data_IF_025804772421
#
_entry.id   IF_025804772421
#
_cell.length_a   1.000
_cell.length_b   1.000
_cell.length_c   1.000
_cell.angle_alpha   90.00
_cell.angle_beta   90.00
_cell.angle_gamma   90.00
#
_symmetry.space_group_name_H-M   'P 1'
#
loop_
_entity.id
_entity.type
_entity.pdbx_description
1 polymer ?
#
# COMPACT_ATOMS: atom_id res chain seq x y z
N UNK A 1 5.81 -18.30 2.60
CA UNK A 1 5.35 -16.84 1.86
C UNK A 1 3.86 -17.23 0.72
N UNK A 2 2.85 -16.18 0.98
CA UNK A 2 1.95 -16.55 -0.34
C UNK A 2 2.27 -15.91 -1.10
N UNK A 3 1.72 -16.23 -2.41
CA UNK A 3 1.89 -16.01 -3.61
C UNK A 3 0.86 -14.17 -3.35
N UNK A 4 1.86 -13.34 -4.41
CA UNK A 4 1.42 -12.06 -4.33
C UNK A 4 0.13 -11.60 -4.66
N UNK A 5 -0.89 -12.64 -5.38
CA UNK A 5 -2.01 -12.60 -6.10
C UNK A 5 -2.69 -12.84 -5.09
N UNK A 6 -2.67 -14.03 -3.99
CA UNK A 6 -3.17 -14.32 -3.32
C UNK A 6 -3.60 -13.63 -1.94
N UNK A 7 -2.27 -13.28 -1.93
CA UNK A 7 -2.60 -12.15 -0.45
C UNK A 7 -3.25 -10.93 -0.56
N UNK A 8 -2.80 -10.58 -1.64
CA UNK A 8 -3.70 -9.01 -2.55
C UNK A 8 -5.31 -9.85 -2.34
N UNK A 9 -5.99 -11.13 -2.92
CA UNK A 9 -6.64 -11.38 -3.04
C UNK A 9 -7.45 -11.76 -1.16
N UNK A 10 -6.91 -12.04 -0.11
CA UNK A 10 -6.70 -12.03 0.66
C UNK A 10 -6.90 -11.29 1.74
N UNK A 11 -6.25 -9.97 1.34
CA UNK A 11 -6.55 -8.80 1.62
C UNK A 11 -7.44 -7.65 1.61
N UNK A 12 -7.95 -8.27 0.16
CA UNK A 12 -9.58 -7.63 -0.16
C UNK A 12 -10.63 -8.06 0.57
N UNK A 13 -10.80 -9.43 0.92
CA UNK A 13 -11.98 -10.11 1.65
C UNK A 13 -11.69 -9.75 3.05
N UNK A 14 -10.69 -9.23 3.40
CA UNK A 14 -10.31 -9.46 4.91
C UNK A 14 -10.10 -8.04 5.20
N UNK A 15 -10.12 -7.22 4.87
CA UNK A 15 -10.51 -5.69 4.86
C UNK A 15 -11.25 -4.90 4.20
N UNK A 16 -12.46 -5.46 3.40
CA UNK A 16 -13.65 -4.93 2.80
C UNK A 16 -13.25 -4.04 1.48
N UNK A 17 -12.02 -4.30 0.61
CA UNK A 17 -12.17 -3.61 -0.40
C UNK A 17 -12.98 -4.44 -1.29
N UNK A 18 -13.35 -3.30 -2.54
CA UNK A 18 -14.51 -3.74 -3.78
C UNK A 18 -13.38 -4.73 -4.52
N UNK A 19 -12.17 -4.96 -4.38
CA UNK A 19 -11.41 -5.55 -5.09
C UNK A 19 -10.19 -5.78 -5.55
N UNK A 20 -9.33 -6.23 -5.76
CA UNK A 20 -7.69 -6.32 -5.90
C UNK A 20 -7.36 -5.10 -6.45
N UNK A 21 -7.70 -4.19 -7.66
CA UNK A 21 -7.07 -3.15 -8.11
C UNK A 21 -7.69 -2.09 -6.83
N UNK A 22 -8.67 -2.09 -6.20
CA UNK A 22 -8.41 -1.20 -4.82
C UNK A 22 -7.34 -1.70 -3.44
N UNK A 23 -7.29 -3.14 -3.41
CA UNK A 23 -6.07 -2.97 -2.83
C UNK A 23 -4.51 -2.77 -2.82
N UNK A 24 -4.44 -2.96 -4.78
CA UNK A 24 -3.18 -2.25 -4.95
C UNK A 24 -3.20 -1.09 -5.11
N UNK A 25 -4.43 -0.34 -5.19
CA UNK A 25 -4.63 1.16 -5.23
C UNK A 25 -4.07 2.02 -4.10
N UNK A 26 -4.43 1.12 -3.05
CA UNK A 26 -4.04 1.49 -1.41
C UNK A 26 -2.43 1.56 -1.14
N UNK A 27 -2.09 0.21 -1.46
CA UNK A 27 -0.62 -0.10 -1.21
C UNK A 27 0.38 0.83 -1.77
N UNK A 28 -0.15 1.24 -3.42
CA UNK A 28 0.61 2.28 -4.03
C UNK A 28 0.35 3.56 -3.74
N UNK A 29 -1.01 3.78 -2.67
CA UNK A 29 -1.17 5.39 -1.79
C UNK A 29 -0.09 4.99 -0.39
N UNK A 30 0.06 3.79 0.01
CA UNK A 30 0.65 3.67 1.48
C UNK A 30 1.93 4.18 0.71
N UNK A 31 2.69 3.46 -0.13
CA UNK A 31 4.11 3.69 -0.33
C UNK A 31 4.57 4.74 -0.62
N UNK A 32 3.66 5.77 -1.32
CA UNK A 32 3.64 7.13 -2.24
C UNK A 32 3.80 8.13 -0.76
N UNK A 33 2.80 7.48 0.22
CA UNK A 33 3.29 8.29 1.36
C UNK A 33 4.41 8.15 2.05
N UNK A 34 5.24 7.24 1.93
CA UNK A 34 6.15 6.85 3.09
C UNK A 34 7.25 8.12 2.41
N UNK A 35 8.24 7.95 3.65
CA UNK A 35 9.56 8.64 3.85
C UNK A 35 10.69 8.08 2.25
N UNK A 36 11.64 8.99 1.89
CA UNK A 36 12.60 8.92 0.96
C UNK A 36 13.35 7.78 1.32
N UNK A 37 13.33 7.20 2.37
CA UNK A 37 14.35 6.00 2.94
C UNK A 37 13.57 5.17 2.45
N UNK A 38 12.20 5.07 3.14
CA UNK A 38 11.45 3.67 3.54
C UNK A 38 11.63 3.60 1.72
N UNK A 39 11.49 4.55 0.82
CA UNK A 39 10.90 4.16 -1.21
C UNK A 39 11.85 3.73 -1.16
N UNK A 40 13.48 4.01 -1.12
CA UNK A 40 14.46 3.89 -1.47
C UNK A 40 14.84 1.97 -1.73
N UNK A 41 14.50 1.59 0.02
CA UNK A 41 14.07 0.23 0.61
C UNK A 41 13.33 -0.26 -0.69
N UNK A 42 12.31 0.10 -1.08
CA UNK A 42 11.03 -0.75 -1.70
C UNK A 42 11.39 -0.97 -3.16
N UNK A 43 12.24 0.28 -3.50
CA UNK A 43 12.38 0.52 -5.45
C UNK A 43 13.57 0.49 -6.05
N UNK A 44 14.75 0.36 -4.84
CA UNK A 44 15.90 0.06 -5.04
C UNK A 44 16.86 -0.79 -4.27
N UNK A 45 16.14 -1.44 -3.74
CA UNK A 45 16.73 -3.16 -3.07
C UNK A 45 16.66 -4.35 -4.09
N UNK A 46 17.31 -4.54 -5.22
CA UNK A 46 17.10 -5.16 -6.13
C UNK A 46 16.13 -6.93 -5.83
N UNK A 47 15.83 -7.28 -4.46
CA UNK A 47 15.36 -8.43 -4.16
C UNK A 47 13.30 -8.19 -4.15
N UNK A 48 13.30 -8.27 -5.27
CA UNK A 48 11.28 -9.05 -5.37
C UNK A 48 12.06 -10.12 -4.51
N UNK A 49 11.08 -10.72 -3.49
CA UNK A 49 11.35 -11.65 -2.40
C UNK A 49 11.43 -12.95 -3.37
N UNK A 50 10.40 -13.18 -4.94
CA UNK A 50 10.57 -14.21 -5.48
C UNK A 50 11.74 -14.49 -6.77
N UNK A 51 12.55 -13.09 -7.06
CA UNK A 51 13.79 -12.89 -7.92
C UNK A 51 15.12 -13.19 -7.16
N UNK A 52 14.63 -13.56 -5.79
CA UNK A 52 16.42 -13.98 -5.63
C UNK A 52 17.39 -14.87 -5.77
N UNK A 53 16.65 -16.11 -6.14
CA UNK A 53 17.16 -17.49 -6.63
C UNK A 53 17.50 -18.18 -7.78
N UNK A 54 18.53 -16.93 -8.69
CA UNK A 54 19.28 -17.61 -10.01
C UNK A 54 17.85 -18.29 -10.96
N UNK A 55 16.93 -17.71 -10.52
CA UNK A 55 15.71 -18.73 -11.32
C UNK A 55 15.63 -18.33 -12.75
N UNK A 56 15.98 -19.13 -13.83
CA UNK A 56 15.96 -19.23 -15.17
C UNK A 56 14.67 -18.09 -15.62
N UNK A 57 14.62 -16.83 -16.42
CA UNK A 57 13.29 -16.97 -16.95
C UNK A 57 12.81 -17.27 -17.42
N UNK A 58 11.55 -17.85 -16.95
CA UNK A 58 10.56 -19.13 -17.29
C UNK A 58 10.40 -19.69 -15.72
N UNK A 59 11.26 -19.78 -15.06
CA UNK A 59 11.50 -21.06 -13.80
C UNK A 59 10.29 -20.35 -12.76
N UNK A 60 9.65 -19.17 -12.35
CA UNK A 60 8.46 -18.74 -11.85
C UNK A 60 7.29 -18.22 -13.21
N UNK A 61 6.34 -18.75 -12.53
CA UNK A 61 4.56 -18.54 -13.03
C UNK A 61 5.00 -17.11 -13.39
N UNK A 62 4.88 -16.19 -14.29
CA UNK A 62 4.99 -14.77 -14.33
C UNK A 62 3.19 -14.38 -13.95
N UNK A 63 3.59 -14.31 -12.50
CA UNK A 63 2.39 -13.94 -11.64
C UNK A 63 1.86 -12.71 -12.21
N UNK A 64 0.48 -12.50 -13.50
CA UNK A 64 -0.03 -11.45 -13.68
C UNK A 64 -0.84 -11.09 -12.91
N UNK A 65 -0.23 -10.13 -12.18
CA UNK A 65 -1.78 -9.34 -11.62
C UNK A 65 -2.95 -8.74 -12.28
N UNK A 66 -2.92 -9.68 -13.38
CA UNK A 66 -3.32 -8.73 -14.55
C UNK A 66 -5.23 -8.85 -14.09
N UNK A 67 -5.55 -7.59 -14.81
CA UNK A 67 -6.94 -6.93 -14.53
C UNK A 67 -6.59 -6.23 -13.21
N UNK A 68 -6.03 -5.73 -12.47
CA UNK A 68 -5.82 -5.02 -11.42
C UNK A 68 -5.35 -3.63 -12.06
N UNK A 69 -6.37 -2.50 -11.80
CA UNK A 69 -6.42 -1.24 -12.50
C UNK A 69 -5.75 -0.29 -10.89
N UNK A 70 -5.15 0.52 -11.90
CA UNK A 70 -4.43 1.61 -10.71
C UNK A 70 -5.45 3.25 -11.10
N UNK A 71 -5.10 4.05 -10.48
CA UNK A 71 -5.83 5.47 -10.73
C UNK A 71 -4.62 6.03 -12.20
N UNK A 72 -5.05 6.91 -12.94
CA UNK A 72 -4.28 7.68 -13.60
C UNK A 72 -2.73 8.41 -12.95
N UNK A 73 -3.36 9.30 -12.14
CA UNK A 73 -2.02 9.65 -11.41
C UNK A 73 -1.26 9.10 -10.57
N UNK A 74 -1.87 8.10 -10.21
CA UNK A 74 -0.56 6.32 -9.74
C UNK A 74 0.22 5.90 -10.45
N UNK A 75 -0.64 5.86 -12.30
CA UNK A 75 0.10 4.99 -13.17
C UNK A 75 1.34 6.29 -13.71
N UNK A 76 1.08 7.74 -13.78
CA UNK A 76 1.55 9.05 -13.57
C UNK A 76 3.20 8.45 -12.63
N UNK A 77 2.31 8.72 -11.34
CA UNK A 77 3.92 8.28 -10.14
C UNK A 77 4.32 7.06 -10.66
N UNK A 78 4.37 5.67 -10.70
CA UNK A 78 4.98 4.77 -11.30
C UNK A 78 5.58 4.83 -12.38
N UNK A 79 5.17 5.50 -13.33
CA UNK A 79 5.74 5.91 -14.36
C UNK A 79 7.22 7.09 -13.74
N UNK A 80 6.77 7.48 -13.04
CA UNK A 80 8.49 8.56 -12.46
C UNK A 80 9.22 7.38 -11.55
N UNK A 81 8.69 6.44 -10.80
CA UNK A 81 9.34 5.54 -10.30
C UNK A 81 10.03 4.95 -11.33
N UNK A 82 9.85 4.45 -12.05
CA UNK A 82 10.59 3.54 -13.13
C UNK A 82 11.47 4.25 -13.67
N UNK A 83 11.00 5.89 -14.13
CA UNK A 83 12.11 6.56 -14.44
C UNK A 83 13.54 6.54 -13.80
N UNK A 84 13.24 6.75 -12.60
CA UNK A 84 14.32 7.37 -11.56
C UNK A 84 15.08 5.83 -10.88
N UNK A 85 14.09 4.58 -10.96
CA UNK A 85 14.90 3.36 -10.60
C UNK A 85 14.96 2.78 -11.30
N UNK A 86 16.15 1.44 -10.98
CA UNK A 86 16.41 0.36 -12.08
C UNK A 86 15.04 -0.88 -12.22
N UNK A 87 14.08 -0.11 -12.15
CA UNK A 87 12.73 -1.05 -12.08
C UNK A 87 12.13 -1.40 -13.40
N UNK A 88 11.88 -2.17 -14.69
CA UNK A 88 11.88 -2.03 -15.82
C UNK A 88 10.30 -1.78 -16.06
N UNK A 89 9.24 -1.57 -15.40
CA UNK A 89 7.72 -1.51 -15.61
C UNK A 89 6.88 -0.96 -14.47
N UNK A 90 5.84 -0.62 -14.39
CA UNK A 90 5.18 -0.19 -13.47
C UNK A 90 4.79 -1.77 -13.11
N UNK A 91 4.24 -2.15 -13.55
CA UNK A 91 3.97 -3.69 -12.68
C UNK A 91 4.82 -4.38 -11.99
N UNK A 92 5.92 -4.24 -12.09
CA UNK A 92 7.21 -4.97 -11.49
C UNK A 92 7.11 -3.97 -10.57
N UNK A 93 6.90 -2.54 -10.51
CA UNK A 93 7.20 -1.96 -9.67
C UNK A 93 5.63 -1.58 -8.51
N UNK A 94 4.53 -2.33 -8.87
CA UNK A 94 3.61 -2.95 -7.91
C UNK A 94 4.66 -3.91 -7.51
N UNK A 95 4.83 -4.86 -7.51
CA UNK A 95 4.88 -6.31 -7.41
C UNK A 95 6.79 -5.58 -6.12
N UNK A 96 6.83 -4.95 -6.31
CA UNK A 96 8.12 -4.59 -5.83
C UNK A 96 7.36 -3.97 -3.91
N UNK A 97 6.27 -3.22 -4.47
CA UNK A 97 5.58 -2.62 -2.90
C UNK A 97 4.82 -4.09 -2.41
N UNK A 98 4.47 -4.22 -3.17
CA UNK A 98 3.79 -5.99 -2.55
C UNK A 98 4.99 -6.89 -1.65
N UNK A 99 5.34 -6.90 -2.38
CA UNK A 99 6.48 -7.67 -2.01
C UNK A 99 7.28 -7.49 -0.30
N UNK A 100 7.69 -5.98 -0.43
CA UNK A 100 7.33 -5.23 0.84
C UNK A 100 6.95 -5.11 2.32
N UNK A 101 5.75 -4.83 1.71
CA UNK A 101 4.59 -4.72 2.84
C UNK A 101 4.73 -6.37 3.31
N UNK A 102 4.42 -7.36 2.14
CA UNK A 102 4.89 -8.17 2.90
C UNK A 102 5.79 -9.35 3.78
N UNK A 103 6.86 -8.64 3.60
CA UNK A 103 8.28 -8.76 4.35
C UNK A 103 8.27 -8.19 5.30
N UNK A 104 7.47 -6.74 5.81
CA UNK A 104 7.22 -6.50 6.67
C UNK A 104 6.78 -6.67 7.95
N UNK A 105 5.47 -7.52 7.24
CA UNK A 105 4.07 -8.62 7.85
C UNK A 105 4.65 -9.49 8.52
N UNK A 106 5.93 -10.47 7.51
CA UNK A 106 6.37 -12.18 8.30
C UNK A 106 7.64 -11.31 8.97
N UNK A 107 7.99 -10.61 8.91
CA UNK A 107 9.04 -9.89 9.77
C UNK A 107 8.52 -10.08 11.51
N UNK A 108 7.85 -9.21 11.40
CA UNK A 108 6.90 -9.02 12.58
C UNK A 108 6.30 -10.05 13.21
N UNK A 109 5.77 -11.21 12.24
CA UNK A 109 5.23 -12.36 12.54
C UNK A 109 6.55 -13.41 13.29
N UNK A 110 7.71 -13.08 12.62
CA UNK A 110 8.85 -14.00 13.26
C UNK A 110 9.34 -13.59 14.05
N UNK A 111 9.29 -11.81 14.62
CA UNK A 111 10.00 -11.60 15.61
C UNK A 111 9.18 -11.98 16.60
N UNK A 112 8.07 -12.03 16.82
CA UNK A 112 7.09 -12.35 18.20
C UNK A 112 7.47 -14.10 18.26
N UNK A 113 7.49 -15.02 17.35
CA UNK A 113 7.63 -15.90 17.54
C UNK A 113 8.85 -16.34 18.12
N UNK A 114 10.08 -15.58 17.75
CA UNK A 114 11.33 -16.04 18.93
C UNK A 114 11.61 -14.76 19.94
N UNK A 115 10.69 -14.17 20.33
CA UNK A 115 10.07 -13.54 21.62
C UNK A 115 11.19 -12.56 21.24
N UNK A 116 11.52 -11.71 20.51
CA UNK A 116 11.68 -10.73 20.31
C UNK A 116 10.82 -9.45 19.68
N UNK A 117 9.62 -9.59 20.46
CA UNK A 117 8.58 -8.61 20.22
C UNK A 117 9.41 -6.90 20.36
N UNK A 118 9.20 -6.20 19.86
CA UNK A 118 9.63 -4.91 20.35
C UNK A 118 7.90 -4.28 20.38
N UNK A 119 7.82 -4.03 21.86
CA UNK A 119 6.88 -3.69 22.48
C UNK A 119 5.87 -4.55 22.06
N UNK A 120 5.68 -5.70 21.93
CA UNK A 120 4.18 -6.32 21.74
C UNK A 120 3.41 -5.89 19.97
N UNK A 121 4.07 -5.51 19.53
CA UNK A 121 3.88 -5.48 18.24
C UNK A 121 3.86 -6.69 17.38
N UNK A 122 2.53 -7.20 16.92
CA UNK A 122 2.34 -8.80 16.37
C UNK A 122 2.54 -8.72 14.61
N UNK A 123 2.88 -9.37 13.91
CA UNK A 123 2.52 -9.38 12.21
C UNK A 123 0.94 -8.89 12.05
N UNK A 124 0.44 -9.09 12.89
CA UNK A 124 -1.15 -9.09 12.67
C UNK A 124 -1.47 -7.85 12.56
N UNK A 125 -0.98 -7.05 13.95
CA UNK A 125 -1.11 -5.57 14.19
C UNK A 125 -0.62 -4.59 12.78
N UNK A 126 0.36 -5.08 12.23
CA UNK A 126 1.08 -4.57 11.14
C UNK A 126 0.40 -4.70 10.05
N UNK A 127 -0.41 -5.56 10.22
CA UNK A 127 -1.15 -6.29 8.59
C UNK A 127 -2.31 -5.28 8.93
N UNK A 128 -3.03 -4.99 10.18
CA UNK A 128 -3.75 -4.55 10.62
C UNK A 128 -3.70 -2.98 9.81
N UNK A 129 -3.00 -2.69 10.97
CA UNK A 129 -2.42 -0.93 10.56
C UNK A 129 -1.92 -0.27 9.02
N UNK A 130 -1.37 -1.65 8.32
CA UNK A 130 -1.10 -1.12 6.61
C UNK A 130 -2.63 -1.07 5.78
N UNK A 131 -3.66 -2.12 6.52
CA UNK A 131 -4.70 -1.77 5.52
C UNK A 131 -6.40 -1.10 5.75
N UNK A 132 -5.87 -0.69 7.43
CA UNK A 132 -6.72 0.26 7.57
C UNK A 132 -5.73 2.15 7.69
N UNK A 133 -4.84 2.06 7.77
CA UNK A 133 -4.54 3.27 7.46
C UNK A 133 -4.89 4.39 6.49
N UNK A 134 -5.35 5.35 7.33
CA UNK A 134 -6.36 6.21 5.69
C UNK A 134 -7.55 5.75 5.01
N UNK A 135 -8.38 4.65 5.93
CA UNK A 135 -9.53 4.54 5.56
C UNK A 135 -10.52 4.62 7.12
N UNK A 136 -9.78 5.39 7.97
CA UNK A 136 -10.95 5.82 9.02
C UNK A 136 -12.25 6.39 9.23
N UNK A 137 -12.77 6.38 7.69
CA UNK A 137 -13.73 6.48 7.76
C UNK A 137 -14.61 6.18 6.30
N UNK A 138 -14.06 4.66 6.10
CA UNK A 138 -14.74 3.92 5.53
C UNK A 138 -15.68 2.73 5.75
N UNK A 139 -16.44 2.54 5.93
CA UNK A 139 -17.69 1.52 6.93
C UNK A 139 -16.81 0.03 6.68
N UNK A 140 -16.93 -0.04 5.40
CA UNK A 140 -16.55 -1.60 4.97
C UNK A 140 -15.27 -1.54 5.94
N UNK A 141 -14.33 -0.95 6.58
CA UNK A 141 -13.74 -1.57 7.46
C UNK A 141 -13.79 -1.59 8.60
N UNK A 142 -14.77 -0.81 9.22
CA UNK A 142 -15.32 -0.78 10.38
C UNK A 142 -15.87 -2.57 10.60
N UNK A 143 -16.57 -2.96 9.39
CA UNK A 143 -17.20 -4.23 9.17
C UNK A 143 -16.28 -5.19 8.92
N UNK A 144 -15.75 -4.90 8.35
CA UNK A 144 -14.18 -5.94 8.13
C UNK A 144 -13.42 -6.11 9.63
N UNK A 145 -13.04 -5.12 10.49
CA UNK A 145 -12.24 -5.44 11.54
C UNK A 145 -13.22 -5.65 12.81
N UNK A 146 -14.77 -5.71 12.84
CA UNK A 146 -15.52 -6.75 13.84
C UNK A 146 -15.57 -8.17 13.70
N UNK A 147 -15.77 -8.32 12.24
CA UNK A 147 -15.75 -9.69 11.33
C UNK A 147 -14.15 -10.23 12.38
N UNK A 148 -12.90 -9.74 12.30
CA UNK A 148 -11.95 -9.93 12.18
C UNK A 148 -11.90 -10.36 13.96
N UNK A 149 -12.21 -9.53 14.71
CA UNK A 149 -11.81 -9.74 15.96
C UNK A 149 -13.06 -10.73 16.43
N UNK A 150 -14.69 -11.04 16.26
CA UNK A 150 -14.87 -12.07 15.93
C UNK A 150 -14.00 -13.52 15.96
N UNK A 151 -13.34 -13.44 14.90
CA UNK A 151 -12.99 -14.71 14.42
C UNK A 151 -11.80 -15.29 15.11
N UNK A 152 -10.97 -14.08 15.88
CA UNK A 152 -10.47 -14.27 16.61
C UNK A 152 -10.90 -15.28 18.45
N UNK A 153 -11.55 -14.85 18.54
CA UNK A 153 -13.04 -15.80 19.48
C UNK A 153 -13.19 -17.27 19.17
N UNK A 154 -13.39 -17.66 18.07
CA UNK A 154 -14.73 -18.24 17.64
C UNK A 154 -13.38 -19.80 16.71
N UNK A 155 -12.13 -19.20 16.47
CA UNK A 155 -11.36 -19.81 15.11
C UNK A 155 -10.58 -20.83 15.96
N UNK A 156 -10.68 -21.78 17.47
CA UNK A 156 -9.72 -22.62 18.10
C UNK A 156 -9.26 -23.74 16.97
N UNK A 157 -10.81 -23.74 15.74
CA UNK A 157 -10.03 -24.82 15.04
C UNK A 157 -11.04 -25.58 13.43
N UNK A 158 -10.60 -24.00 12.85
CA UNK A 158 -11.54 -24.41 11.02
C UNK A 158 -10.71 -24.12 10.10
N UNK A 159 -10.87 -24.91 9.32
CA UNK A 159 -10.02 -24.85 7.88
C UNK A 159 -9.87 -23.78 7.08
N UNK A 160 -8.90 -23.57 6.50
CA UNK A 160 -8.71 -22.07 5.71
C UNK A 160 -9.82 -22.08 4.42
N UNK A 161 -9.88 -20.76 4.80
CA UNK A 161 -11.03 -20.12 3.84
C UNK A 161 -10.72 -20.46 1.99
N UNK A 162 -12.24 -21.15 1.98
CA UNK A 162 -11.79 -21.39 0.10
C UNK A 162 -11.93 -20.24 -0.30
N UNK A 163 -10.85 -19.48 -1.31
CA UNK A 163 -10.65 -18.12 -2.18
C UNK A 163 -11.38 -18.69 -3.21
N UNK A 164 -13.14 -17.96 -3.14
CA UNK A 164 -13.56 -17.58 -4.57
C UNK A 164 -13.20 -17.85 -5.90
N UNK A 165 -14.09 -18.91 -6.35
CA UNK A 165 -13.14 -19.22 -8.24
C UNK A 165 -13.22 -18.20 -9.07
N UNK A 166 -12.43 -18.10 -10.02
CA UNK A 166 -12.05 -17.00 -11.05
C UNK A 166 -13.31 -16.22 -12.20
N UNK A 167 -14.28 -16.28 -11.44
CA UNK A 167 -15.07 -15.77 -12.57
C UNK A 167 -15.74 -14.41 -12.36
N UNK A 168 -14.55 -13.73 -12.09
CA UNK A 168 -15.02 -12.40 -11.42
C UNK A 168 -14.00 -11.39 -12.80
N UNK A 169 -13.04 -11.66 -13.73
CA UNK A 169 -12.26 -11.01 -14.52
C UNK A 169 -12.82 -10.52 -15.72
N UNK A 170 -14.37 -10.26 -15.77
CA UNK A 170 -15.18 -9.28 -17.15
C UNK A 170 -15.53 -8.02 -16.56
N UNK A 171 -15.28 -7.14 -16.16
CA UNK A 171 -15.59 -5.64 -16.33
C UNK A 171 -14.30 -5.18 -16.04
N UNK A 172 -13.45 -4.21 -17.21
CA UNK A 172 -12.57 -3.51 -17.45
C UNK A 172 -13.15 -2.09 -17.78
N UNK A 173 -13.74 -1.06 -16.73
CA UNK A 173 -13.66 0.10 -17.14
C UNK A 173 -12.77 0.87 -16.26
N UNK A 174 -12.23 1.98 -17.34
CA UNK A 174 -11.75 3.28 -16.77
C UNK A 174 -12.57 3.78 -15.58
N UNK A 175 -12.17 3.82 -14.25
CA UNK A 175 -13.19 4.69 -13.72
C UNK A 175 -13.77 6.02 -13.76
N UNK A 176 -14.67 6.41 -13.62
CA UNK A 176 -15.39 7.55 -14.11
C UNK A 176 -14.55 8.62 -13.73
N UNK A 177 -15.04 10.08 -14.60
CA UNK A 177 -14.01 11.19 -14.23
C UNK A 177 -14.65 11.54 -12.57
N UNK A 178 -15.30 11.38 -12.03
CA UNK A 178 -16.79 11.60 -11.22
C UNK A 178 -15.42 10.47 -9.96
N UNK A 179 -15.50 9.03 -10.14
CA UNK A 179 -14.82 8.44 -9.18
C UNK A 179 -13.48 8.65 -9.28
N UNK A 180 -12.39 8.64 -10.47
CA UNK A 180 -11.33 9.75 -9.74
C UNK A 180 -11.00 11.18 -9.11
N UNK A 181 -12.02 11.75 -9.52
CA UNK A 181 -11.87 13.16 -8.77
C UNK A 181 -12.08 12.86 -7.09
N UNK A 182 -13.39 12.49 -6.65
CA UNK A 182 -13.05 11.47 -5.39
C UNK A 182 -12.42 10.62 -4.82
N UNK A 183 -11.59 9.91 -5.42
CA UNK A 183 -10.42 9.31 -5.16
C UNK A 183 -9.35 10.33 -5.02
N UNK A 184 -8.77 11.16 -6.19
CA UNK A 184 -8.23 12.58 -5.39
C UNK A 184 -8.40 13.15 -4.17
N UNK A 185 -10.07 13.62 -4.24
CA UNK A 185 -10.09 13.98 -2.67
C UNK A 185 -9.51 13.24 -1.81
N UNK A 186 -9.69 11.66 -1.62
CA UNK A 186 -9.58 11.21 -0.16
C UNK A 186 -7.68 11.08 -0.34
N UNK A 187 -7.26 11.18 -1.59
CA UNK A 187 -5.79 10.96 -1.84
C UNK A 187 -5.19 11.84 -0.90
N UNK A 188 -4.43 12.13 -0.07
CA UNK A 188 -3.59 13.01 0.64
C UNK A 188 -2.58 13.11 -0.05
N UNK A 189 -1.50 12.12 -1.14
CA UNK A 189 -0.22 11.93 -1.35
C UNK A 189 -0.13 11.99 -2.69
N UNK A 190 0.12 13.58 -3.32
CA UNK A 190 0.14 14.06 -4.85
C UNK A 190 -0.23 15.67 -4.54
N UNK A 191 -1.00 16.35 -3.06
CA UNK A 191 -0.70 17.63 -2.83
C UNK A 191 0.04 18.55 -3.30
N UNK A 192 0.94 18.14 -3.35
CA UNK A 192 2.11 18.64 -4.29
C UNK A 192 2.58 18.28 -5.25
N UNK A 193 2.23 17.35 -6.18
CA UNK A 193 2.64 17.34 -7.45
C UNK A 193 1.54 18.08 -8.95
N UNK A 194 2.55 18.30 -9.70
CA UNK A 194 1.63 19.27 -10.97
C UNK A 194 0.48 18.16 -11.22
N UNK A 195 0.57 16.68 -11.60
CA UNK A 195 -1.26 15.91 -11.55
C UNK A 195 -2.13 16.45 -10.87
N UNK A 196 -1.57 16.59 -9.44
CA UNK A 196 -2.54 16.78 -8.52
C UNK A 196 -3.69 18.02 -8.85
N UNK A 197 -2.89 19.17 -9.09
CA UNK A 197 -2.81 20.10 -9.22
C UNK A 197 -3.79 20.34 -10.40
N UNK A 198 -2.99 19.54 -11.69
CA UNK A 198 -4.16 19.30 -13.06
C UNK A 198 -4.84 18.50 -12.66
N UNK A 199 -5.59 17.97 -11.48
CA UNK A 199 -6.98 16.80 -11.67
C UNK A 199 -7.91 17.34 -10.74
N UNK A 200 -7.42 18.62 -10.09
CA UNK A 200 -8.28 19.45 -9.39
C UNK A 200 -9.07 20.44 -10.38
N UNK A 201 -8.22 20.98 -11.45
CA UNK A 201 -8.60 22.10 -12.23
C UNK A 201 -7.93 23.31 -11.58
N UNK A 202 -7.25 23.55 -10.56
CA UNK A 202 -6.35 24.17 -9.65
C UNK A 202 -5.25 24.84 -10.93
N UNK A 203 -5.54 26.55 -11.29
CA UNK A 203 -4.76 27.56 -11.77
C UNK A 203 -3.61 27.25 -11.05
N UNK A 204 -2.40 27.63 -11.53
CA UNK A 204 -0.24 27.75 -11.20
C UNK A 204 -0.89 28.50 -9.85
N UNK A 205 -1.20 30.01 -9.61
CA UNK A 205 -1.49 30.78 -8.62
C UNK A 205 -2.40 29.72 -7.54
N UNK A 206 -3.04 28.97 -7.94
CA UNK A 206 -4.80 28.63 -6.67
C UNK A 206 -3.41 27.44 -5.93
N UNK A 207 -2.44 26.76 -6.94
CA UNK A 207 -1.57 25.81 -6.53
C UNK A 207 -0.59 25.89 -5.14
N UNK A 208 0.00 27.39 -6.11
CA UNK A 208 0.78 28.03 -5.08
C UNK A 208 0.60 28.65 -3.46
N UNK A 209 -1.09 28.97 -3.62
CA UNK A 209 -1.50 29.48 -2.17
C UNK A 209 -2.06 28.34 -1.46
N UNK A 210 -2.23 27.43 -2.24
CA UNK A 210 -2.52 26.09 -1.27
C UNK A 210 -0.95 25.26 -0.75
N UNK A 211 -0.10 25.03 -1.56
CA UNK A 211 1.58 24.75 -1.65
C UNK A 211 2.19 25.85 0.07
N UNK A 212 1.52 26.80 -0.04
CA UNK A 212 1.77 27.71 1.34
C UNK A 212 1.22 27.67 2.61
N UNK A 213 -0.09 27.44 2.27
CA UNK A 213 -0.93 27.32 3.31
C UNK A 213 -0.24 25.83 4.02
N UNK A 214 -0.15 24.31 2.78
CA UNK A 214 0.40 23.64 3.29
C UNK A 214 1.95 23.67 4.31
N UNK A 215 2.89 24.14 3.40
CA UNK A 215 4.32 24.43 4.23
C UNK A 215 3.71 25.29 5.80
N UNK A 216 2.57 26.26 5.76
CA UNK A 216 2.97 26.57 7.22
C UNK A 216 2.15 25.43 8.31
N UNK A 217 1.50 24.99 7.61
CA UNK A 217 0.92 24.10 8.99
C UNK A 217 2.42 22.65 9.00
N UNK A 218 3.05 22.63 7.98
CA UNK A 218 3.87 21.50 8.28
C UNK A 218 5.13 21.76 8.77
N UNK A 219 5.33 23.44 9.22
CA UNK A 219 6.27 23.95 9.64
C UNK A 219 6.24 24.54 11.26
N UNK A 220 4.62 23.90 11.67
CA UNK A 220 4.22 24.01 13.31
C UNK A 220 4.93 22.67 14.10
N UNK A 221 4.96 22.95 15.06
CA UNK A 221 6.38 22.27 15.94
C UNK A 221 5.45 21.27 16.46
N UNK A 222 4.24 21.18 16.62
CA UNK A 222 3.56 20.08 16.63
C UNK A 222 3.62 18.77 15.52
N UNK A 223 3.66 19.41 13.97
CA UNK A 223 3.58 18.44 12.88
C UNK A 223 5.49 17.63 13.18
N UNK A 224 6.28 18.80 13.49
CA UNK A 224 7.65 18.33 13.53
C UNK A 224 7.93 17.10 15.08
N UNK A 225 7.23 17.52 15.31
CA UNK A 225 7.35 16.13 16.98
C UNK A 225 6.31 15.02 16.61
N UNK A 226 5.27 15.21 16.13
CA UNK A 226 4.80 14.02 15.67
C UNK A 226 5.51 13.47 14.59
N UNK A 227 6.73 13.98 13.44
CA UNK A 227 7.41 13.73 12.36
C UNK A 227 8.30 12.70 13.19
N UNK A 228 9.01 13.40 14.21
CA UNK A 228 10.28 13.07 14.97
C UNK A 228 9.91 11.44 16.32
N UNK A 229 8.28 11.52 16.59
CA UNK A 229 7.63 10.64 17.20
C UNK A 229 7.55 8.80 16.36
N UNK A 230 7.18 9.34 15.31
CA UNK A 230 7.11 8.22 13.95
C UNK A 230 8.16 8.06 13.18
N UNK A 231 9.20 8.87 13.57
CA UNK A 231 10.63 8.49 13.45
C UNK A 231 11.80 7.64 14.24
N UNK A 232 10.86 7.61 15.66
CA UNK A 232 11.40 7.28 17.02
C UNK A 232 10.90 5.74 17.02
N UNK A 233 9.67 5.61 16.95
CA UNK A 233 8.45 3.99 16.77
C UNK A 233 8.56 3.30 15.45
N UNK A 234 9.26 3.64 14.36
CA UNK A 234 9.33 3.01 13.38
C UNK A 234 11.16 2.29 13.39
N UNK A 235 11.67 2.88 14.54
CA UNK A 235 13.10 2.59 14.63
C UNK A 235 13.73 2.86 13.30
N UNK A 236 15.19 3.47 14.22
CA UNK A 236 16.17 4.26 12.96
C UNK A 236 16.64 2.71 12.45
N UNK A 237 15.90 2.44 11.17
CA UNK A 237 16.34 1.01 10.11
C UNK A 237 17.64 1.79 9.44
N UNK A 238 18.47 2.21 9.87
CA UNK A 238 19.72 2.25 9.53
C UNK A 238 20.46 2.91 10.90
N UNK A 239 21.28 1.50 11.11
CA UNK A 239 22.94 1.61 11.08
C UNK A 239 22.95 1.18 9.95
#
# INVERSE_FOLDING_TARGET
MPVQSLWVRSACVRYGFSGCSEVVRHLVFCVNGEGREVKRLVFKIKRCLHCHVGARQGQHAKEVLGGVEVYEFQMAWLGAVVGACPVRSADKAVRCVCDFYMSRINEARIAVEQGKENGGVTGDDVERELFTRRREHDSRVEVALERWEKRGVEEGEKEPVQILSDEAQGMVGACSPLETAAAIKRCQVGRGSASYASSLGETAEETERRRKEERKEEDKEEFKQQKELIRKTLGSVMG
#
